data_IF_930595225187
#
_entry.id   IF_930595225187
#
_cell.length_a   1.000
_cell.length_b   1.000
_cell.length_c   1.000
_cell.angle_alpha   90.00
_cell.angle_beta   90.00
_cell.angle_gamma   90.00
#
_symmetry.space_group_name_H-M   'P 1'
#
loop_
_entity.id
_entity.type
_entity.pdbx_description
1 polymer ?
#
# COMPACT_ATOMS: atom_id res chain seq x y z
N UNK A 1 -5.71 -13.64 -12.52
CA UNK A 1 -5.50 -12.38 -13.78
C UNK A 1 -4.44 -11.42 -13.09
N UNK A 2 -3.42 -11.54 -13.56
CA UNK A 2 -1.88 -10.85 -12.79
C UNK A 2 -1.68 -9.49 -13.60
N UNK A 3 -2.41 -9.54 -15.22
CA UNK A 3 -2.58 -8.01 -15.78
C UNK A 3 -3.42 -6.82 -15.53
N UNK A 4 -4.64 -7.79 -15.27
CA UNK A 4 -5.66 -6.55 -14.72
C UNK A 4 -5.09 -6.10 -14.09
N UNK A 5 -4.61 -6.31 -12.27
CA UNK A 5 -3.55 -6.04 -11.27
C UNK A 5 -3.04 -4.79 -11.49
N UNK A 6 -1.78 -5.32 -12.22
CA UNK A 6 -1.08 -4.48 -12.78
C UNK A 6 -1.32 -2.87 -13.24
N UNK A 7 -2.28 -3.56 -14.06
CA UNK A 7 -3.07 -2.07 -14.73
C UNK A 7 -3.46 -1.27 -14.15
N UNK A 8 -4.56 -1.61 -13.10
CA UNK A 8 -5.13 -0.87 -11.74
C UNK A 8 -3.94 -0.23 -10.98
N UNK A 9 -2.98 -0.38 -10.79
CA UNK A 9 -1.77 0.43 -10.29
C UNK A 9 -1.21 0.98 -11.29
N UNK A 10 -0.97 0.81 -12.25
CA UNK A 10 -0.35 2.10 -13.47
C UNK A 10 -1.74 2.75 -13.68
N UNK A 11 -2.61 2.78 -13.44
CA UNK A 11 -4.35 3.91 -13.24
C UNK A 11 -3.82 4.68 -12.27
N UNK A 12 -3.35 4.09 -11.30
CA UNK A 12 -3.42 4.79 -9.75
C UNK A 12 -2.14 5.45 -9.97
N UNK A 13 -0.91 4.52 -10.00
CA UNK A 13 0.15 6.15 -10.39
C UNK A 13 0.00 7.10 -11.29
N UNK A 14 -0.75 6.85 -12.46
CA UNK A 14 -0.96 8.20 -13.65
C UNK A 14 -1.80 9.14 -12.62
N UNK A 15 -3.38 8.45 -11.66
CA UNK A 15 -4.19 9.35 -11.18
C UNK A 15 -3.39 10.29 -10.61
N UNK A 16 -2.33 9.87 -9.10
CA UNK A 16 -1.32 10.34 -8.55
C UNK A 16 -0.47 11.65 -9.32
N UNK A 17 -0.56 11.02 -10.09
CA UNK A 17 1.17 12.24 -10.99
C UNK A 17 0.02 13.65 -11.79
N UNK A 18 -1.52 13.02 -11.82
CA UNK A 18 -1.83 14.07 -12.40
C UNK A 18 -2.71 15.21 -11.35
N UNK A 19 -2.12 14.85 -9.59
CA UNK A 19 -2.54 15.52 -8.80
C UNK A 19 -3.94 15.24 -8.27
N UNK A 20 -4.54 14.08 -8.62
CA UNK A 20 -5.59 13.33 -7.94
C UNK A 20 -5.38 12.81 -6.31
N UNK A 21 -5.77 13.07 -5.49
CA UNK A 21 -5.85 12.53 -4.36
C UNK A 21 -6.55 10.56 -4.12
N UNK A 22 -5.69 9.61 -3.88
CA UNK A 22 -6.11 8.63 -3.49
C UNK A 22 -6.20 7.79 -2.03
N UNK A 23 -7.21 7.63 -2.18
CA UNK A 23 -7.35 6.72 -0.32
C UNK A 23 -7.60 5.40 -1.21
N UNK A 24 -6.44 4.26 -0.68
CA UNK A 24 -6.86 3.14 -1.71
C UNK A 24 -6.47 2.49 -0.15
N UNK A 25 -7.65 1.00 -0.13
CA UNK A 25 -7.84 0.12 1.24
C UNK A 25 -7.24 -1.23 0.26
N UNK A 26 -6.62 -2.10 0.51
CA UNK A 26 -5.95 -3.36 0.12
C UNK A 26 -5.75 -4.03 1.16
N UNK A 27 -6.25 -5.35 0.76
CA UNK A 27 -5.55 -6.26 1.84
C UNK A 27 -4.07 -7.20 1.16
N UNK A 28 -3.81 -7.06 -0.01
CA UNK A 28 -2.40 -7.05 -0.27
C UNK A 28 -1.45 -5.64 -0.21
N UNK A 29 -0.85 -5.55 1.31
CA UNK A 29 -0.25 -4.44 1.52
C UNK A 29 1.00 -4.17 0.52
N UNK A 30 1.65 -5.32 0.46
CA UNK A 30 2.99 -5.51 -0.56
C UNK A 30 2.90 -4.36 -1.85
N UNK A 31 1.98 -4.63 -2.38
CA UNK A 31 1.45 -3.44 -3.71
C UNK A 31 1.23 -2.42 -3.53
N UNK A 32 0.17 -2.23 -2.02
CA UNK A 32 -0.37 -1.18 -1.99
C UNK A 32 1.28 0.25 -1.46
N UNK A 33 1.76 -0.54 -0.48
CA UNK A 33 2.91 0.27 -0.36
C UNK A 33 3.81 0.82 -1.10
N UNK A 34 3.72 -0.28 -2.25
CA UNK A 34 4.85 0.47 -3.20
C UNK A 34 4.86 1.98 -3.95
N UNK A 35 3.40 2.24 -4.16
CA UNK A 35 3.14 3.37 -4.38
C UNK A 35 2.48 4.58 -3.19
N UNK A 36 2.40 4.36 -1.89
CA UNK A 36 1.94 5.11 -0.97
C UNK A 36 2.87 5.79 -1.11
N UNK A 37 2.46 7.33 -0.56
CA UNK A 37 3.41 8.47 0.18
C UNK A 37 2.94 8.35 1.33
N UNK A 38 1.75 7.94 2.14
CA UNK A 38 1.75 7.87 3.63
C UNK A 38 0.50 6.26 3.11
N UNK A 39 0.68 5.62 4.24
CA UNK A 39 -0.23 4.20 4.99
C UNK A 39 -0.07 4.09 6.41
N UNK A 40 -1.54 3.46 6.38
CA UNK A 40 -1.53 2.98 7.49
C UNK A 40 -2.53 1.55 8.23
N UNK A 41 -1.54 0.86 8.63
CA UNK A 41 -1.84 -0.31 9.26
C UNK A 41 -3.15 -0.73 9.79
N UNK A 42 -4.13 -1.03 9.84
CA UNK A 42 -5.47 -1.84 10.92
C UNK A 42 -5.70 -2.85 11.25
N UNK A 43 -5.41 -2.99 12.45
CA UNK A 43 -6.22 -4.40 12.93
C UNK A 43 -6.76 -4.47 14.15
N UNK A 44 -8.14 -4.84 13.69
CA UNK A 44 -9.53 -4.82 15.28
C UNK A 44 -9.86 -3.83 15.31
N UNK A 45 -10.09 -2.80 13.93
CA UNK A 45 -10.41 -1.66 14.02
C UNK A 45 -9.97 -0.16 14.87
N UNK A 46 -8.76 -0.92 15.19
CA UNK A 46 -7.12 0.44 15.57
C UNK A 46 -5.79 0.24 14.82
N UNK A 47 -5.77 1.47 14.38
CA UNK A 47 -4.60 1.98 13.67
C UNK A 47 -3.44 1.56 14.52
N UNK A 48 -2.72 0.10 14.01
CA UNK A 48 -1.65 -0.16 14.64
C UNK A 48 -0.12 0.64 14.44
N UNK A 49 0.42 0.94 13.00
CA UNK A 49 1.25 1.06 12.50
C UNK A 49 1.23 2.15 11.32
N UNK A 50 2.24 3.35 11.15
CA UNK A 50 1.40 4.52 10.19
C UNK A 50 3.00 4.94 9.78
N UNK A 51 3.18 5.57 9.10
CA UNK A 51 4.58 5.97 8.10
C UNK A 51 4.37 5.91 6.77
N UNK A 52 5.60 5.93 5.89
CA UNK A 52 5.78 5.84 4.59
C UNK A 52 5.59 5.17 3.71
N UNK A 53 4.94 4.72 2.71
CA UNK A 53 4.75 3.45 2.69
C UNK A 53 6.07 2.48 2.39
N UNK A 54 7.33 3.33 1.73
CA UNK A 54 8.85 2.79 2.13
C UNK A 54 9.28 2.19 3.68
N UNK A 55 9.01 2.81 4.06
CA UNK A 55 9.38 2.79 5.89
C UNK A 55 8.50 1.68 6.06
N UNK A 56 6.83 1.56 5.73
CA UNK A 56 6.33 -0.20 6.53
C UNK A 56 6.80 -0.84 5.68
N UNK A 57 7.06 -0.51 3.90
CA UNK A 57 7.84 -1.97 3.80
C UNK A 57 8.74 -2.54 3.75
N UNK A 58 9.59 -1.63 4.86
CA UNK A 58 11.28 -1.92 5.18
C UNK A 58 11.08 -2.90 6.98
N UNK A 59 9.71 -2.45 7.51
CA UNK A 59 9.45 -2.08 9.04
C UNK A 59 9.45 -3.89 9.23
N UNK A 60 10.51 -4.79 9.84
CA UNK A 60 10.17 -6.29 10.15
C UNK A 60 8.82 -6.52 10.68
N UNK A 61 8.08 -5.96 11.62
CA UNK A 61 6.91 -6.43 12.19
C UNK A 61 5.89 -6.05 10.99
N UNK A 62 5.77 -5.61 9.90
CA UNK A 62 4.89 -5.38 8.62
C UNK A 62 5.39 -6.52 7.83
N UNK A 63 6.66 -6.85 7.54
CA UNK A 63 7.26 -7.67 6.74
C UNK A 63 6.64 -8.93 7.16
N UNK A 64 6.69 -9.20 8.31
CA UNK A 64 6.51 -10.47 9.30
C UNK A 64 4.83 -10.69 8.68
N UNK A 65 3.85 -9.79 9.22
CA UNK A 65 2.65 -10.02 9.71
C UNK A 65 1.74 -10.01 8.22
N UNK A 66 2.14 -8.72 7.22
CA UNK A 66 1.43 -8.73 6.19
C UNK A 66 1.97 -8.68 4.45
N UNK A 67 3.45 -8.88 4.46
CA UNK A 67 4.10 -8.50 3.15
C UNK A 67 4.65 -10.15 2.68
N UNK A 68 4.71 -11.04 3.35
CA UNK A 68 5.04 -12.13 3.18
C UNK A 68 6.24 -12.85 2.50
N UNK A 69 6.85 -13.71 2.77
CA UNK A 69 7.63 -14.02 2.41
C UNK A 69 7.75 -14.36 0.68
#
# INVERSE_FOLDING_TARGET
APIIIQQIFDIIEQLRRDGVTVFLVEQNANQALKIADRAYVLENGRVVMQGTGEALLTDPKVRDAYLGG
#
